data_IF_704706092754
#
_entry.id   IF_704706092754
#
_cell.length_a   1.000
_cell.length_b   1.000
_cell.length_c   1.000
_cell.angle_alpha   90.00
_cell.angle_beta   90.00
_cell.angle_gamma   90.00
#
_symmetry.space_group_name_H-M   'P 1'
#
loop_
_entity.id
_entity.type
_entity.pdbx_description
1 polymer ?
#
# COMPACT_ATOMS: atom_id res chain seq x y z
N UNK A 1 -21.63 -32.14 -7.72
CA UNK A 1 -20.50 -31.82 -7.06
C UNK A 1 -19.51 -32.33 -7.97
N UNK A 2 -19.25 -31.47 -9.01
CA UNK A 2 -17.97 -31.09 -9.83
C UNK A 2 -18.24 -29.96 -10.56
N UNK A 3 -18.07 -28.79 -10.19
CA UNK A 3 -18.54 -27.41 -10.74
C UNK A 3 -17.05 -26.39 -9.81
N UNK A 4 -16.22 -26.48 -9.24
CA UNK A 4 -15.27 -25.99 -8.29
C UNK A 4 -13.98 -25.89 -8.95
N UNK A 5 -13.42 -27.30 -10.01
CA UNK A 5 -12.24 -27.73 -10.66
C UNK A 5 -11.79 -26.99 -12.04
N UNK A 6 -13.27 -26.32 -12.34
CA UNK A 6 -12.74 -25.94 -14.07
C UNK A 6 -12.70 -24.35 -13.88
N UNK A 7 -12.66 -23.78 -12.52
CA UNK A 7 -12.38 -22.49 -13.01
C UNK A 7 -11.24 -21.97 -12.68
N UNK A 8 -10.26 -22.50 -12.41
CA UNK A 8 -8.57 -22.73 -12.04
C UNK A 8 -7.92 -23.27 -13.48
N UNK A 9 -8.67 -23.53 -14.38
CA UNK A 9 -7.96 -24.35 -15.46
C UNK A 9 -8.36 -23.04 -16.87
N UNK A 10 -8.96 -21.64 -16.45
CA UNK A 10 -9.51 -20.88 -17.76
C UNK A 10 -8.39 -19.75 -17.59
N UNK A 11 -7.14 -19.65 -16.49
CA UNK A 11 -6.07 -18.62 -16.52
C UNK A 11 -4.93 -19.52 -16.98
N UNK A 12 -4.68 -20.23 -17.30
CA UNK A 12 -3.17 -21.53 -17.85
C UNK A 12 -2.74 -21.45 -19.00
N UNK A 13 -3.30 -20.88 -19.93
CA UNK A 13 -2.85 -21.18 -21.96
C UNK A 13 -2.77 -19.56 -22.72
N UNK A 14 -3.28 -18.19 -22.32
CA UNK A 14 -2.87 -17.03 -23.14
C UNK A 14 -1.43 -16.44 -22.52
N UNK A 15 -1.79 -15.96 -20.97
CA UNK A 15 -0.60 -15.86 -19.91
C UNK A 15 1.17 -16.34 -20.13
N UNK A 16 1.01 -17.57 -20.61
CA UNK A 16 2.13 -18.15 -19.83
C UNK A 16 3.65 -17.59 -20.91
N UNK A 17 3.02 -17.21 -21.98
CA UNK A 17 4.51 -17.13 -22.94
C UNK A 17 5.50 -15.82 -22.68
N UNK A 18 5.31 -15.42 -21.25
CA UNK A 18 6.07 -14.51 -20.76
C UNK A 18 6.04 -13.87 -19.57
N UNK A 19 5.45 -14.79 -18.73
CA UNK A 19 5.18 -14.76 -17.32
C UNK A 19 6.24 -14.61 -16.82
N UNK A 20 6.50 -13.55 -15.71
CA UNK A 20 7.20 -13.36 -14.74
C UNK A 20 6.37 -14.67 -13.05
N UNK A 21 6.91 -15.37 -12.48
CA UNK A 21 5.98 -16.04 -11.88
C UNK A 21 5.86 -15.21 -10.41
N UNK A 22 4.42 -14.18 -10.51
CA UNK A 22 4.58 -13.68 -9.94
C UNK A 22 4.40 -14.83 -8.13
N UNK A 23 5.03 -14.20 -7.23
CA UNK A 23 5.46 -14.58 -5.61
C UNK A 23 4.41 -13.59 -5.17
N UNK A 24 2.80 -14.32 -4.56
CA UNK A 24 2.50 -12.95 -3.78
C UNK A 24 3.11 -12.77 -2.05
N UNK A 25 3.32 -11.83 -2.22
CA UNK A 25 3.89 -11.33 -0.64
C UNK A 25 3.18 -11.20 0.87
N UNK A 26 2.10 -11.23 0.62
CA UNK A 26 0.86 -11.35 1.40
C UNK A 26 0.39 -12.49 1.26
N UNK A 27 -0.27 -12.98 2.79
CA UNK A 27 -1.38 -14.57 2.77
C UNK A 27 -2.74 -13.61 2.67
N UNK A 28 -3.94 -14.16 1.95
CA UNK A 28 -5.19 -14.14 1.64
C UNK A 28 -5.67 -13.00 3.58
N UNK A 29 -5.23 -13.97 4.47
CA UNK A 29 -5.44 -13.59 5.31
C UNK A 29 -5.25 -12.43 6.04
N UNK A 30 -3.49 -12.27 5.40
CA UNK A 30 -3.21 -10.89 5.95
C UNK A 30 -4.50 -9.61 4.68
N UNK A 31 -4.97 -10.00 4.00
CA UNK A 31 -5.44 -9.17 3.07
C UNK A 31 -6.72 -8.78 3.63
N UNK A 32 -7.33 -10.10 3.67
CA UNK A 32 -8.67 -9.70 4.72
C UNK A 32 -8.58 -8.42 6.15
N UNK A 33 -7.40 -9.24 6.96
CA UNK A 33 -6.98 -8.66 8.21
C UNK A 33 -6.74 -6.99 7.96
N UNK A 34 -6.35 -6.28 6.63
CA UNK A 34 -5.70 -5.44 6.71
C UNK A 34 -7.31 -4.20 5.70
N UNK A 35 -7.68 -4.97 5.02
CA UNK A 35 -9.35 -4.39 4.49
C UNK A 35 -10.36 -4.07 6.22
N UNK A 36 -10.29 -5.38 6.85
CA UNK A 36 -11.21 -5.14 7.79
C UNK A 36 -10.85 -3.90 9.02
N UNK A 37 -9.69 -3.33 8.68
CA UNK A 37 -8.96 -2.01 9.66
C UNK A 37 -9.89 -0.72 9.31
N UNK A 38 -10.01 -0.33 9.89
CA UNK A 38 -11.26 1.22 10.57
C UNK A 38 -10.23 2.58 10.41
N UNK A 39 -9.97 2.96 9.30
CA UNK A 39 -9.48 4.41 9.06
C UNK A 39 -10.06 5.16 10.48
N UNK A 40 -9.55 6.07 10.69
CA UNK A 40 -10.30 7.20 11.98
C UNK A 40 -10.98 8.31 10.66
N UNK A 41 -11.89 9.09 11.28
CA UNK A 41 -12.69 10.14 10.50
C UNK A 41 -11.58 11.20 9.90
N UNK A 42 -10.70 11.73 10.49
CA UNK A 42 -9.69 12.66 10.37
C UNK A 42 -8.17 11.86 10.06
N UNK A 43 -7.39 12.19 9.46
CA UNK A 43 -5.80 11.59 8.98
C UNK A 43 -5.00 12.91 9.05
N UNK A 44 -3.81 12.63 9.67
CA UNK A 44 -2.68 13.47 8.89
C UNK A 44 -1.86 12.99 7.78
N UNK A 45 -1.63 13.87 6.49
CA UNK A 45 -1.39 13.22 5.76
C UNK A 45 -0.16 14.04 5.53
N UNK A 46 0.78 12.93 4.84
CA UNK A 46 2.26 12.96 4.60
C UNK A 46 2.02 12.87 3.05
N UNK A 47 2.32 14.33 2.37
CA UNK A 47 2.60 13.95 0.75
C UNK A 47 4.04 13.57 0.30
N UNK A 48 3.99 12.24 -0.25
CA UNK A 48 5.51 12.06 -0.64
C UNK A 48 5.91 12.47 -2.50
N UNK A 49 7.13 12.63 -2.86
CA UNK A 49 7.62 12.96 -3.65
C UNK A 49 8.22 12.02 -4.53
N UNK A 50 8.73 11.80 -5.97
CA UNK A 50 9.06 10.83 -6.66
C UNK A 50 9.02 9.39 -6.05
N UNK A 51 7.82 9.34 -5.51
CA UNK A 51 7.27 7.68 -4.56
C UNK A 51 5.73 7.51 -4.77
N UNK A 52 5.91 6.35 -4.95
CA UNK A 52 4.10 5.88 -4.83
C UNK A 52 4.15 4.27 -3.78
N UNK A 53 3.65 4.50 -2.87
CA UNK A 53 4.01 3.65 -1.70
C UNK A 53 2.31 2.49 -2.45
N UNK A 54 2.36 1.21 -2.14
CA UNK A 54 1.22 0.08 -1.97
C UNK A 54 1.51 -0.59 -0.85
N UNK A 55 0.75 -1.09 -0.34
CA UNK A 55 0.14 -1.78 0.79
C UNK A 55 1.05 -2.90 0.97
N UNK A 56 1.52 -3.14 1.96
CA UNK A 56 2.67 -4.67 2.44
C UNK A 56 4.03 -4.03 2.16
N UNK A 57 4.30 -2.77 1.54
CA UNK A 57 5.28 -2.13 1.27
C UNK A 57 6.35 -1.57 2.53
N UNK A 58 7.38 -1.73 3.17
CA UNK A 58 7.95 -1.56 3.83
C UNK A 58 9.21 -0.57 3.56
N UNK A 59 9.45 0.66 3.50
CA UNK A 59 10.93 1.28 2.78
C UNK A 59 10.92 2.54 4.13
N UNK A 60 12.39 2.68 4.16
CA UNK A 60 12.98 3.93 5.21
C UNK A 60 12.76 5.00 4.16
N UNK A 61 12.25 5.90 4.89
CA UNK A 61 11.96 7.64 4.46
C UNK A 61 13.24 8.47 5.32
N UNK A 62 13.32 9.67 4.26
CA UNK A 62 14.10 10.51 4.77
C UNK A 62 12.90 11.87 4.87
N UNK A 63 12.55 12.63 6.49
CA UNK A 63 11.81 13.49 6.33
C UNK A 63 12.71 15.31 6.71
N UNK A 64 12.37 16.12 5.58
CA UNK A 64 13.31 16.98 5.76
C UNK A 64 12.79 18.18 5.85
N UNK A 65 11.42 18.66 5.56
CA UNK A 65 10.53 19.72 5.58
C UNK A 65 10.02 20.36 6.96
N UNK A 66 9.83 21.09 7.55
CA UNK A 66 9.60 21.64 8.97
C UNK A 66 8.33 21.17 9.26
N UNK A 67 7.34 21.44 8.06
CA UNK A 67 5.78 21.03 8.24
C UNK A 67 5.62 19.44 8.28
N UNK A 68 6.31 18.68 7.80
CA UNK A 68 6.52 17.38 7.76
C UNK A 68 7.19 16.55 8.99
N UNK A 69 7.98 17.17 9.08
CA UNK A 69 9.01 16.74 10.41
C UNK A 69 7.70 16.86 12.02
N UNK A 70 7.32 18.03 11.77
CA UNK A 70 6.19 18.27 13.01
C UNK A 70 4.68 17.72 12.59
N UNK A 71 4.71 17.20 11.94
CA UNK A 71 3.01 15.88 11.80
C UNK A 71 4.00 14.81 12.09
N UNK A 72 5.46 14.65 11.44
CA UNK A 72 5.49 13.15 12.14
C UNK A 72 5.17 12.94 13.42
N UNK A 73 5.96 14.28 13.90
CA UNK A 73 6.10 14.22 15.63
C UNK A 73 4.54 14.40 16.58
N UNK A 74 3.60 14.86 15.30
CA UNK A 74 2.43 14.98 16.75
C UNK A 74 1.66 13.42 16.45
N UNK A 75 1.84 13.02 15.17
CA UNK A 75 1.28 11.37 14.76
C UNK A 75 2.31 10.37 15.54
N UNK A 76 3.53 10.79 16.05
CA UNK A 76 4.07 9.93 17.15
C UNK A 76 3.73 9.66 18.55
N UNK A 77 3.22 11.20 18.91
CA UNK A 77 2.43 11.09 20.19
C UNK A 77 1.05 10.61 20.70
N UNK A 78 0.24 10.62 18.84
CA UNK A 78 -0.74 9.79 19.19
C UNK A 78 -0.86 8.55 18.67
N UNK A 79 -1.59 7.54 17.79
CA UNK A 79 -1.55 6.14 17.30
C UNK A 79 -1.32 6.01 16.37
N UNK A 80 0.09 6.53 16.40
CA UNK A 80 1.19 6.04 14.93
C UNK A 80 0.38 6.10 13.51
N UNK A 81 -0.68 6.35 13.52
CA UNK A 81 -1.53 6.32 12.60
C UNK A 81 -1.51 7.51 11.57
N UNK A 82 -0.65 7.05 10.16
CA UNK A 82 -0.59 8.19 9.08
C UNK A 82 -1.34 8.32 7.87
N UNK A 83 -1.48 8.93 6.95
CA UNK A 83 -1.66 9.17 5.63
C UNK A 83 -1.06 9.31 4.34
N UNK A 84 -0.50 8.66 3.65
CA UNK A 84 0.18 8.87 2.73
C UNK A 84 0.06 9.39 0.71
N UNK A 85 0.28 10.23 0.30
CA UNK A 85 -0.19 10.97 -0.72
C UNK A 85 0.45 11.44 -1.68
N UNK A 86 0.96 10.29 -3.06
CA UNK A 86 1.70 10.57 -3.77
C UNK A 86 1.68 11.87 -4.52
N UNK A 87 2.86 12.95 -4.90
CA UNK A 87 2.47 14.06 -5.96
C UNK A 87 2.25 13.91 -6.66
N UNK A 88 1.29 14.53 -7.82
CA UNK A 88 1.18 14.57 -9.22
C UNK A 88 2.56 15.33 -9.63
N UNK A 89 2.98 16.41 -9.38
CA UNK A 89 3.34 17.22 -9.78
C UNK A 89 4.55 17.09 -8.75
N UNK A 90 5.57 16.92 -8.89
CA UNK A 90 7.22 16.80 -8.01
C UNK A 90 7.70 18.38 -8.22
N UNK A 91 7.49 19.63 -8.31
CA UNK A 91 7.93 20.95 -8.93
C UNK A 91 7.39 22.07 -7.65
N UNK A 92 5.76 21.11 -7.40
CA UNK A 92 4.94 21.68 -5.97
C UNK A 92 5.51 21.52 -4.63
N UNK A 93 6.03 22.70 -4.13
CA UNK A 93 6.28 22.58 -2.41
C UNK A 93 5.54 22.50 -1.40
#
# INVERSE_FOLDING_TARGET
>A
MNDLFERDAFFSSEALENETELIPLITAEDEEQMNAESTPPELPILPLRNTVLFPGVVIPITVGRDRSIRLIQEVYRGDKTLGVVSQKDSDIE
#
